data_IF_963376464106
#
_entry.id   IF_963376464106
#
_cell.length_a   1.000
_cell.length_b   1.000
_cell.length_c   1.000
_cell.angle_alpha   90.00
_cell.angle_beta   90.00
_cell.angle_gamma   90.00
#
_symmetry.space_group_name_H-M   'P 1'
#
loop_
_entity.id
_entity.type
_entity.pdbx_description
1 polymer ?
#
# COMPACT_ATOMS: atom_id res chain seq x y z
N UNK A 1 -17.63 -45.20 -41.50
CA UNK A 1 -18.50 -44.76 -40.26
C UNK A 1 -16.93 -44.34 -39.83
N UNK A 2 -16.66 -43.00 -39.35
CA UNK A 2 -15.26 -42.40 -39.26
C UNK A 2 -15.75 -41.54 -37.89
N UNK A 3 -15.57 -42.14 -36.69
CA UNK A 3 -15.52 -40.85 -35.79
C UNK A 3 -14.81 -40.24 -35.42
N UNK A 4 -14.94 -38.68 -35.77
CA UNK A 4 -14.16 -37.56 -35.14
C UNK A 4 -14.67 -36.87 -33.69
N UNK A 5 -13.39 -37.61 -32.68
CA UNK A 5 -13.72 -37.29 -31.75
C UNK A 5 -12.83 -35.79 -31.34
N UNK A 6 -14.00 -34.77 -31.55
CA UNK A 6 -13.46 -33.39 -30.92
C UNK A 6 -12.71 -33.27 -29.74
N UNK A 7 -11.40 -32.84 -29.62
CA UNK A 7 -11.30 -32.12 -28.39
C UNK A 7 -11.20 -31.12 -28.16
N UNK A 8 -12.33 -30.49 -27.40
CA UNK A 8 -12.41 -29.28 -26.93
C UNK A 8 -11.05 -28.51 -26.83
N UNK A 9 -10.83 -27.33 -27.04
CA UNK A 9 -9.35 -26.27 -25.70
C UNK A 9 -9.77 -26.82 -24.39
N UNK A 10 -8.71 -27.17 -24.19
CA UNK A 10 -9.03 -27.18 -22.47
C UNK A 10 -8.55 -25.76 -22.31
N UNK A 11 -9.47 -25.11 -21.54
CA UNK A 11 -9.37 -23.58 -20.50
C UNK A 11 -8.04 -23.87 -19.88
N UNK A 12 -7.26 -23.02 -20.13
CA UNK A 12 -5.83 -23.10 -19.31
C UNK A 12 -6.44 -22.70 -18.23
N UNK A 13 -5.89 -23.18 -17.16
CA UNK A 13 -6.37 -23.13 -15.52
C UNK A 13 -6.19 -21.46 -15.55
N UNK A 14 -6.97 -20.88 -15.00
CA UNK A 14 -7.19 -19.14 -14.86
C UNK A 14 -5.54 -18.65 -14.34
N UNK A 15 -5.53 -17.80 -15.13
CA UNK A 15 -4.13 -16.67 -14.95
C UNK A 15 -4.57 -16.13 -13.86
N UNK A 16 -4.48 -16.27 -13.03
CA UNK A 16 -4.66 -15.47 -11.55
C UNK A 16 -3.48 -15.00 -11.02
N UNK A 17 -3.38 -13.81 -10.66
CA UNK A 17 -2.30 -13.00 -10.37
C UNK A 17 -1.90 -14.21 -9.08
N UNK A 18 -0.89 -14.36 -8.58
CA UNK A 18 -0.11 -14.77 -7.28
C UNK A 18 -0.98 -14.13 -6.16
N UNK A 19 -1.03 -14.82 -4.88
CA UNK A 19 -1.44 -13.81 -3.69
C UNK A 19 -0.55 -13.22 -3.08
N UNK A 20 -0.42 -11.56 -2.87
CA UNK A 20 0.25 -11.40 -1.91
C UNK A 20 1.03 -11.94 -0.70
N UNK A 21 -0.07 -12.54 0.03
CA UNK A 21 0.50 -13.83 1.23
C UNK A 21 1.84 -14.64 0.72
N UNK A 22 1.49 -15.30 -0.59
CA UNK A 22 2.32 -15.93 -1.09
C UNK A 22 4.01 -15.39 -1.16
N UNK A 23 4.15 -14.32 -1.91
CA UNK A 23 4.75 -13.17 -2.25
C UNK A 23 5.71 -12.73 -1.23
N UNK A 24 4.92 -11.98 -0.22
CA UNK A 24 5.45 -11.71 0.65
C UNK A 24 5.01 -11.82 2.44
N UNK A 25 5.56 -11.75 3.28
CA UNK A 25 5.16 -12.13 4.77
C UNK A 25 5.01 -10.09 5.40
N UNK A 26 4.55 -10.34 6.58
CA UNK A 26 4.25 -9.15 7.27
C UNK A 26 5.47 -8.70 7.55
N UNK A 27 6.41 -9.43 7.77
CA UNK A 27 7.69 -9.08 8.74
C UNK A 27 8.26 -8.52 7.63
N UNK A 28 8.49 -8.94 6.55
CA UNK A 28 8.89 -8.39 5.08
C UNK A 28 8.62 -6.56 4.94
N UNK A 29 7.23 -6.71 5.06
CA UNK A 29 6.54 -5.35 5.19
C UNK A 29 6.69 -4.45 6.23
N UNK A 30 6.92 -4.73 7.72
CA UNK A 30 6.92 -4.34 8.43
C UNK A 30 8.44 -4.01 8.55
N UNK A 31 9.79 -4.54 8.18
CA UNK A 31 11.29 -4.14 7.98
C UNK A 31 11.08 -2.98 6.89
N UNK A 32 10.59 -3.24 5.55
CA UNK A 32 10.06 -2.17 4.86
C UNK A 32 9.51 -0.64 5.11
N UNK A 33 8.73 -0.42 6.03
CA UNK A 33 8.36 0.26 6.78
C UNK A 33 9.19 0.96 8.04
N UNK A 34 9.61 0.39 8.49
CA UNK A 34 10.61 0.74 9.54
C UNK A 34 11.43 1.00 8.72
N UNK A 35 12.36 0.81 8.06
CA UNK A 35 13.08 1.48 7.32
C UNK A 35 12.72 2.58 6.33
N UNK A 36 11.53 3.23 5.69
CA UNK A 36 11.10 3.98 5.06
C UNK A 36 11.48 4.83 5.65
N UNK A 37 10.55 4.91 6.91
CA UNK A 37 10.48 5.73 8.45
C UNK A 37 11.76 6.11 9.03
N UNK A 38 13.02 5.41 9.07
CA UNK A 38 13.87 5.62 9.08
C UNK A 38 14.80 7.02 8.29
N UNK A 39 14.68 6.75 6.68
CA UNK A 39 14.85 7.40 5.79
C UNK A 39 14.17 8.96 5.39
N UNK A 40 13.40 8.79 6.20
CA UNK A 40 12.32 9.80 5.15
C UNK A 40 11.93 10.90 6.75
N UNK A 41 11.53 10.11 8.02
CA UNK A 41 10.83 10.94 9.51
C UNK A 41 12.05 10.64 10.24
N UNK A 42 13.49 10.13 10.38
CA UNK A 42 14.37 10.49 11.03
C UNK A 42 14.57 9.06 12.19
N UNK A 43 16.23 9.55 12.11
CA UNK A 43 16.77 7.98 12.81
C UNK A 43 15.99 7.67 14.20
N UNK A 44 15.76 8.91 15.57
CA UNK A 44 15.14 9.14 16.40
C UNK A 44 13.93 8.49 16.63
N UNK A 45 13.14 8.42 15.37
CA UNK A 45 11.85 8.33 14.84
C UNK A 45 11.19 6.96 15.11
N UNK A 46 11.20 5.92 16.30
CA UNK A 46 10.80 4.68 16.11
C UNK A 46 8.88 4.27 16.16
N UNK A 47 9.26 3.13 15.15
CA UNK A 47 7.86 2.56 14.90
C UNK A 47 7.37 1.25 15.99
N UNK A 48 6.16 1.54 16.84
CA UNK A 48 6.25 0.30 18.02
C UNK A 48 4.91 -0.16 17.51
N UNK A 49 5.29 -1.79 17.37
CA UNK A 49 4.44 -3.11 16.87
C UNK A 49 3.43 -3.33 17.79
N UNK A 50 2.37 -2.46 17.57
CA UNK A 50 1.01 -3.02 18.21
C UNK A 50 -0.15 -2.37 17.72
N UNK A 51 -1.38 -3.27 17.78
CA UNK A 51 -2.25 -2.94 17.55
C UNK A 51 -3.45 -1.84 18.13
N UNK A 52 -3.95 -1.03 17.28
CA UNK A 52 -4.68 0.20 17.76
C UNK A 52 -5.84 0.57 16.74
N UNK A 53 -6.91 0.80 17.17
CA UNK A 53 -7.41 1.49 16.22
C UNK A 53 -7.07 2.86 15.70
N UNK A 54 -7.80 2.79 14.38
CA UNK A 54 -7.42 4.41 14.08
C UNK A 54 -8.90 4.92 13.62
N UNK A 55 -8.67 6.39 13.83
CA UNK A 55 -9.49 7.26 14.34
C UNK A 55 -10.75 7.30 12.95
N UNK A 56 -11.91 7.83 13.49
CA UNK A 56 -12.92 7.53 12.30
C UNK A 56 -12.77 8.97 10.97
N UNK A 57 -11.64 10.06 11.31
CA UNK A 57 -11.32 10.51 10.67
C UNK A 57 -9.93 10.03 9.79
N UNK A 58 -9.61 8.64 9.38
CA UNK A 58 -8.56 8.39 9.28
C UNK A 58 -8.17 9.36 7.87
N UNK A 59 -7.26 9.34 7.41
CA UNK A 59 -6.05 9.93 6.15
C UNK A 59 -5.50 9.05 5.47
N UNK A 60 -5.83 8.44 4.39
CA UNK A 60 -4.81 7.26 3.36
C UNK A 60 -4.18 7.96 2.15
N UNK A 61 -2.80 7.42 2.47
CA UNK A 61 -1.98 7.74 1.36
C UNK A 61 -1.62 6.01 0.33
N UNK A 62 -2.14 5.98 -0.73
CA UNK A 62 -1.59 5.46 -1.33
C UNK A 62 -1.14 5.07 -3.15
N UNK A 63 -0.03 4.05 -3.37
CA UNK A 63 0.13 3.44 -4.27
C UNK A 63 -0.42 2.07 -5.47
N UNK A 64 -0.37 2.02 -6.62
CA UNK A 64 -0.82 0.83 -6.75
C UNK A 64 0.72 0.56 -7.39
N UNK A 65 0.27 -0.65 -7.50
CA UNK A 65 1.70 -1.65 -8.38
C UNK A 65 0.86 -2.48 -9.38
N UNK A 66 1.45 -2.02 -10.38
CA UNK A 66 0.79 -3.40 -11.75
C UNK A 66 1.94 -3.88 -12.24
N UNK A 67 1.65 -4.98 -12.55
CA UNK A 67 3.08 -6.45 -12.80
C UNK A 67 2.34 -7.84 -12.59
N UNK A 68 3.16 -8.68 -12.84
CA UNK A 68 2.79 -9.73 -12.60
C UNK A 68 1.77 -10.09 -11.17
N UNK A 69 1.96 -9.12 -10.20
CA UNK A 69 1.03 -9.05 -8.94
C UNK A 69 0.63 -7.79 -9.54
N UNK A 70 -1.00 -7.28 -8.90
CA UNK A 70 -1.50 -6.17 -8.95
C UNK A 70 -1.97 -5.95 -8.15
N UNK A 71 -1.86 -4.38 -7.62
CA UNK A 71 -2.43 -4.11 -5.89
C UNK A 71 -1.71 -3.20 -5.68
N UNK A 72 -2.17 -2.75 -4.25
CA UNK A 72 -2.06 -1.87 -3.58
C UNK A 72 -1.41 -1.51 -2.34
N UNK A 73 0.11 -0.49 -2.19
CA UNK A 73 0.02 -0.21 -0.79
C UNK A 73 -0.45 0.92 -0.26
N UNK A 74 -1.45 0.90 0.90
CA UNK A 74 -2.03 1.63 1.29
C UNK A 74 -1.42 2.14 2.74
N UNK A 75 -1.05 3.43 3.39
CA UNK A 75 -0.49 3.97 4.47
C UNK A 75 -2.18 4.39 4.88
N UNK A 76 -2.15 4.06 6.29
CA UNK A 76 -3.51 4.77 7.01
C UNK A 76 -3.26 5.41 8.38
N UNK A 77 -3.58 6.67 8.37
CA UNK A 77 -2.98 7.24 10.01
C UNK A 77 -4.53 8.71 10.82
N UNK A 78 -4.50 8.84 11.52
CA UNK A 78 -5.45 10.05 11.79
C UNK A 78 -4.80 10.83 11.15
N UNK A 79 -5.86 12.30 11.13
CA UNK A 79 -5.31 13.45 10.64
C UNK A 79 -4.61 14.36 11.23
N UNK A 80 -4.68 13.87 13.07
CA UNK A 80 -3.29 14.77 13.24
C UNK A 80 -2.40 14.06 13.39
N UNK A 81 -1.89 12.75 13.26
CA UNK A 81 -1.02 11.93 13.03
C UNK A 81 -0.60 12.64 11.64
N UNK A 82 -1.28 12.68 10.74
CA UNK A 82 -0.68 13.42 9.15
C UNK A 82 -0.35 14.58 9.39
N UNK A 83 -0.99 15.45 10.12
CA UNK A 83 -0.27 16.72 10.17
C UNK A 83 1.05 16.72 11.38
N UNK A 84 1.08 16.05 11.77
CA UNK A 84 2.78 15.35 12.93
C UNK A 84 3.29 14.92 11.94
N UNK A 85 2.98 13.86 10.88
CA UNK A 85 4.02 13.09 10.49
C UNK A 85 4.48 14.48 9.12
N UNK A 86 3.82 14.98 8.39
CA UNK A 86 4.10 16.43 7.36
C UNK A 86 5.26 17.09 7.97
N UNK A 87 5.06 17.32 9.14
CA UNK A 87 6.06 18.22 9.99
C UNK A 87 6.93 17.79 10.11
N UNK A 88 7.58 16.38 10.55
CA UNK A 88 8.16 15.78 10.63
C UNK A 88 8.92 15.17 9.45
N UNK A 89 8.46 14.87 8.60
CA UNK A 89 8.57 15.06 6.68
C UNK A 89 9.42 16.17 6.34
N UNK A 90 8.60 17.09 6.61
CA UNK A 90 9.46 18.62 5.91
C UNK A 90 10.59 19.37 6.94
N UNK A 91 10.51 19.02 8.14
CA UNK A 91 11.64 19.31 8.97
C UNK A 91 11.70 20.87 9.31
N UNK A 92 12.87 21.54 8.60
CA UNK A 92 13.16 22.93 8.80
C UNK A 92 12.67 23.56 7.63
N UNK A 93 12.26 22.88 6.88
CA UNK A 93 11.14 23.75 5.43
C UNK A 93 9.42 23.67 6.37
N UNK A 94 9.01 22.92 7.32
CA UNK A 94 7.60 22.87 7.71
C UNK A 94 6.95 24.47 7.21
N UNK A 95 6.11 24.72 6.74
CA UNK A 95 5.57 25.89 6.79
C UNK A 95 5.00 26.28 8.37
N UNK A 96 4.89 27.64 8.70
CA UNK A 96 4.47 28.00 10.06
C UNK A 96 2.32 27.12 10.01
N UNK A 97 1.90 27.37 9.08
CA UNK A 97 0.94 27.13 8.82
C UNK A 97 0.78 26.33 7.57
N UNK A 98 0.16 24.40 8.20
CA UNK A 98 -0.02 23.28 6.55
C UNK A 98 -1.01 23.61 6.29
N UNK A 99 -1.13 23.79 4.84
CA UNK A 99 -2.07 23.44 3.73
C UNK A 99 -2.33 21.99 3.32
N UNK A 100 -3.67 21.97 3.24
CA UNK A 100 -4.25 20.46 2.83
C UNK A 100 -2.92 19.39 2.13
N UNK A 101 -2.56 20.51 0.34
CA UNK A 101 -1.53 20.17 -0.41
C UNK A 101 -0.25 19.46 0.52
N UNK A 102 0.17 19.87 1.65
CA UNK A 102 1.71 19.87 1.46
C UNK A 102 1.50 18.69 2.86
N UNK A 103 0.51 18.41 3.25
CA UNK A 103 0.01 16.99 3.88
C UNK A 103 -0.13 15.56 2.86
N UNK A 104 -0.63 16.31 1.61
CA UNK A 104 -0.74 15.59 0.80
C UNK A 104 0.48 15.03 0.00
N UNK A 105 1.52 15.67 -0.53
CA UNK A 105 2.28 16.04 -0.87
C UNK A 105 3.60 14.64 0.07
N UNK A 106 3.53 15.07 1.52
CA UNK A 106 4.46 14.35 2.54
C UNK A 106 3.85 13.03 2.33
N UNK A 107 2.52 12.78 2.41
CA UNK A 107 1.63 11.34 2.65
C UNK A 107 2.00 10.72 1.58
N UNK A 108 2.21 10.90 0.28
CA UNK A 108 1.87 11.02 -0.85
C UNK A 108 3.58 10.37 -1.07
N UNK A 109 4.53 10.97 -0.93
CA UNK A 109 5.89 10.57 -0.62
C UNK A 109 6.31 9.22 0.01
N UNK A 110 5.52 9.59 1.24
CA UNK A 110 5.64 8.22 2.21
C UNK A 110 5.29 7.09 1.49
N UNK A 111 4.40 6.99 1.29
CA UNK A 111 3.62 5.96 0.60
C UNK A 111 4.00 5.21 -0.44
N UNK A 112 4.99 6.58 -1.71
CA UNK A 112 5.52 6.01 -2.55
C UNK A 112 6.74 5.45 -2.25
N UNK A 113 7.96 6.01 -1.35
CA UNK A 113 9.07 5.22 -0.76
C UNK A 113 8.24 3.90 -0.57
N UNK A 114 7.27 3.47 0.44
CA UNK A 114 7.37 2.40 0.88
C UNK A 114 7.04 1.35 -0.31
N UNK A 115 5.71 2.03 -1.64
CA UNK A 115 5.37 1.06 -2.24
C UNK A 115 6.75 0.57 -3.17
N UNK A 116 7.46 1.66 -3.66
CA UNK A 116 8.72 1.42 -4.12
C UNK A 116 9.46 0.42 -3.58
N UNK A 117 9.85 -0.20 -2.57
CA UNK A 117 10.38 -0.70 -2.00
C UNK A 117 9.92 -2.22 -1.67
N UNK A 118 8.18 -2.00 -1.48
CA UNK A 118 7.68 -3.26 -1.86
C UNK A 118 7.58 -3.79 -3.37
N UNK A 119 7.58 -3.04 -4.21
CA UNK A 119 7.92 -2.93 -5.41
C UNK A 119 9.08 -3.69 -6.04
N UNK A 120 10.08 -3.38 -5.21
CA UNK A 120 11.21 -4.20 -5.51
C UNK A 120 11.50 -5.63 -4.67
N UNK A 121 10.54 -5.73 -4.11
CA UNK A 121 10.75 -7.52 -3.29
C UNK A 121 10.02 -8.29 -3.99
N UNK A 122 9.14 -7.68 -4.72
CA UNK A 122 8.10 -8.50 -5.62
C UNK A 122 8.44 -9.08 -6.88
N UNK A 123 7.69 -10.24 -7.49
CA UNK A 123 8.43 -10.50 -8.64
C UNK A 123 7.39 -9.16 -9.60
N UNK A 124 8.86 -9.22 -10.65
CA UNK A 124 9.03 -8.09 -12.04
C UNK A 124 8.60 -8.68 -13.18
N UNK A 125 8.65 -7.62 -14.10
CA UNK A 125 8.79 -6.19 -14.27
C UNK A 125 7.39 -5.86 -13.44
N UNK A 126 7.53 -4.43 -12.67
CA UNK A 126 6.38 -4.02 -12.23
C UNK A 126 6.35 -2.53 -12.58
N UNK A 127 5.09 -2.07 -12.64
CA UNK A 127 5.38 -0.31 -12.64
C UNK A 127 4.65 0.55 -11.44
N UNK A 128 4.95 1.04 -10.70
CA UNK A 128 4.45 1.79 -9.53
C UNK A 128 3.75 3.52 -10.27
N UNK A 129 2.66 2.90 -9.26
CA UNK A 129 1.53 4.44 -10.03
C UNK A 129 1.94 5.63 -9.10
N UNK A 130 0.94 6.80 -9.44
CA UNK A 130 1.12 7.84 -9.34
C UNK A 130 1.10 7.75 -7.61
N UNK A 131 1.22 8.33 -6.10
CA UNK A 131 0.60 8.61 -5.27
C UNK A 131 -0.39 9.37 -5.10
N UNK A 132 -1.70 8.99 -4.53
CA UNK A 132 -3.01 9.49 -3.96
C UNK A 132 -3.38 9.70 -2.50
N UNK A 133 -3.69 10.92 -2.47
CA UNK A 133 -4.20 10.90 -1.10
C UNK A 133 -5.63 10.99 -0.79
N UNK A 134 -6.66 10.32 0.05
CA UNK A 134 -7.94 10.72 0.74
C UNK A 134 -8.34 9.98 1.47
N UNK A 135 -9.39 10.10 2.04
CA UNK A 135 -10.34 8.86 2.84
C UNK A 135 -10.97 7.79 2.23
N UNK A 136 -10.78 7.82 1.11
CA UNK A 136 -11.57 6.62 0.73
C UNK A 136 -10.53 5.56 0.10
N UNK A 137 -9.15 5.18 0.35
CA UNK A 137 -8.29 4.53 -0.26
C UNK A 137 -9.29 2.68 -1.35
N UNK A 138 -8.51 2.83 -2.15
CA UNK A 138 -8.57 1.55 -2.73
C UNK A 138 -9.27 0.04 -2.01
N UNK A 139 -10.38 -0.70 -2.33
CA UNK A 139 -10.65 -1.63 -1.92
C UNK A 139 -9.69 -2.49 -1.80
N UNK A 140 -9.18 -3.56 -0.92
CA UNK A 140 -9.05 -4.50 -0.73
C UNK A 140 -9.12 -6.05 -0.53
N UNK A 141 -8.87 -7.04 -0.87
CA UNK A 141 -9.32 -8.59 -0.38
C UNK A 141 -8.55 -8.37 0.71
N UNK A 142 -9.30 -8.85 2.06
CA UNK A 142 -9.23 -8.82 3.06
C UNK A 142 -8.18 -10.22 3.35
N UNK A 143 -8.65 -11.60 2.89
CA UNK A 143 -8.27 -12.44 2.76
C UNK A 143 -5.99 -12.91 2.44
N UNK A 144 -6.40 -11.67 1.23
CA UNK A 144 -5.34 -11.06 0.70
C UNK A 144 -4.51 -10.01 0.58
N UNK A 145 -4.34 -9.89 2.18
CA UNK A 145 -3.47 -8.44 2.21
C UNK A 145 -2.17 -9.15 3.39
N UNK A 146 -1.42 -8.02 3.20
CA UNK A 146 -0.69 -8.25 4.39
C UNK A 146 -0.33 -6.94 4.93
N UNK A 147 -0.56 -6.95 6.48
CA UNK A 147 -1.31 -5.53 7.30
C UNK A 147 -0.23 -5.75 7.92
N UNK A 148 0.57 -4.44 8.33
CA UNK A 148 1.15 -3.91 9.83
C UNK A 148 0.66 -2.79 10.58
N UNK A 149 0.57 -3.62 11.77
CA UNK A 149 -0.01 -2.11 12.70
C UNK A 149 1.28 -1.64 13.49
N UNK A 150 1.41 -0.41 13.35
CA UNK A 150 2.24 0.29 14.81
C UNK A 150 1.77 1.71 15.18
N UNK A 151 2.42 2.06 16.13
CA UNK A 151 2.09 3.37 16.86
C UNK A 151 3.92 4.36 16.59
N UNK A 152 3.11 5.57 16.27
CA UNK A 152 4.20 6.15 16.19
C UNK A 152 4.14 7.50 16.99
N UNK A 153 4.82 7.63 18.06
CA UNK A 153 4.45 8.88 18.60
C UNK A 153 3.46 8.81 19.75
N UNK A 154 2.87 7.31 19.96
CA UNK A 154 1.24 7.14 20.70
C UNK A 154 0.56 7.19 19.50
N UNK A 155 0.58 7.54 18.39
CA UNK A 155 -0.83 7.81 17.01
C UNK A 155 -0.76 6.17 16.76
N UNK A 156 -2.15 5.23 16.24
CA UNK A 156 -2.11 4.79 15.25
C UNK A 156 -1.72 4.78 13.93
N UNK A 157 -0.95 3.57 13.40
CA UNK A 157 -0.55 4.13 11.99
C UNK A 157 -0.91 2.46 11.54
N UNK A 158 -1.34 2.26 10.29
CA UNK A 158 -1.41 0.95 9.29
C UNK A 158 -0.88 1.07 8.08
N UNK A 159 -0.15 0.30 7.82
CA UNK A 159 0.69 -0.02 6.42
C UNK A 159 -0.06 -1.69 5.91
N UNK A 160 -0.65 -1.93 4.66
CA UNK A 160 -1.72 -2.43 4.22
C UNK A 160 -0.99 -2.96 2.41
N UNK A 161 -0.06 -4.13 2.30
CA UNK A 161 -0.23 -4.50 1.06
C UNK A 161 -1.60 -5.76 0.63
N UNK A 162 -2.39 -4.93 -0.47
CA UNK A 162 -2.85 -5.73 -0.61
C UNK A 162 -3.38 -5.82 -2.15
N UNK A 163 -4.36 -7.01 -2.31
CA UNK A 163 -4.71 -7.48 -3.85
C UNK A 163 -5.58 -6.58 -3.86
N UNK A 164 -5.90 -6.34 -5.50
CA UNK A 164 -6.94 -6.19 -6.20
C UNK A 164 -8.39 -6.47 -6.04
N UNK A 165 -9.68 -6.55 -5.65
CA UNK A 165 -10.73 -7.52 -5.44
C UNK A 165 -10.37 -7.78 -7.06
N UNK A 166 -11.44 -9.28 -7.48
CA UNK A 166 -11.25 -9.84 -8.56
C UNK A 166 -12.36 -9.17 -9.64
N UNK A 167 -13.09 -8.42 -8.54
CA UNK A 167 -14.41 -7.86 -9.33
C UNK A 167 -13.90 -6.35 -10.25
N UNK A 168 -12.88 -5.55 -10.12
CA UNK A 168 -12.29 -4.94 -11.16
C UNK A 168 -11.14 -5.15 -12.16
N UNK A 169 -11.32 -6.82 -12.51
CA UNK A 169 -10.72 -6.96 -13.65
C UNK A 169 -11.87 -6.90 -14.94
N UNK A 170 -13.02 -6.79 -15.01
CA UNK A 170 -13.98 -6.99 -16.26
C UNK A 170 -13.98 -5.57 -16.20
N UNK A 171 -13.89 -4.26 -15.75
CA UNK A 171 -14.43 -3.14 -16.40
C UNK A 171 -13.65 -2.79 -17.19
N UNK A 172 -12.79 -2.98 -18.51
CA UNK A 172 -12.43 -2.52 -19.42
C UNK A 172 -13.47 -1.02 -20.09
N UNK A 173 -13.27 -0.10 -19.93
CA UNK A 173 -14.03 0.84 -20.38
C UNK A 173 -14.07 0.90 -21.92
N UNK A 174 -15.55 1.15 -22.24
CA UNK A 174 -15.94 0.83 -23.86
C UNK A 174 -15.28 2.23 -24.78
#
# INVERSE_FOLDING_TARGET
MTHVTGTGPRRRASDRSPSITTLIDTATVQEITEQAWLALVGEDEVLVPLPAPVPADALSAWVEILGPWNGSVVLTCGRDTAHELTRALLGEHAPEVLEDEDVDDALGELANVVGGNVKAVLPGPSVLGLPEVGVTPPPGHEADTCRVDVLWRGSPLTVRVQSVPAERENEVPL
#
